data_IF_613069576470
#
_entry.id   IF_613069576470
#
_cell.length_a   1.000
_cell.length_b   1.000
_cell.length_c   1.000
_cell.angle_alpha   90.00
_cell.angle_beta   90.00
_cell.angle_gamma   90.00
#
_symmetry.space_group_name_H-M   'P 1'
#
loop_
_entity.id
_entity.type
_entity.pdbx_description
1 polymer ?
#
# COMPACT_ATOMS: atom_id res chain seq x y z
N UNK A 1 1.53 2.99 -12.47
CA UNK A 1 2.52 2.34 -11.94
C UNK A 1 1.47 1.58 -10.64
N UNK A 2 0.85 2.73 -10.06
CA UNK A 2 0.57 2.03 -8.58
C UNK A 2 -0.34 1.35 -8.59
N UNK A 3 -1.24 0.41 -9.34
CA UNK A 3 -1.93 -0.77 -9.43
C UNK A 3 -0.73 -1.72 -9.13
N UNK A 4 0.11 -2.11 -10.02
CA UNK A 4 0.72 -3.57 -10.64
C UNK A 4 1.81 -3.13 -9.09
N UNK A 5 2.00 -2.42 -8.75
CA UNK A 5 3.33 -2.33 -7.32
C UNK A 5 2.26 -2.82 -5.93
N UNK A 6 0.65 -2.57 -6.24
CA UNK A 6 0.27 -2.76 -5.04
C UNK A 6 -0.33 -4.87 -5.12
N UNK A 7 -0.47 -4.79 -6.29
CA UNK A 7 -1.06 -6.47 -7.10
C UNK A 7 0.35 -7.17 -6.40
N UNK A 8 1.58 -6.74 -6.99
CA UNK A 8 3.28 -7.03 -6.35
C UNK A 8 3.12 -7.33 -4.72
N UNK A 9 2.77 -5.84 -4.36
CA UNK A 9 2.99 -5.89 -2.45
C UNK A 9 2.40 -7.18 -1.68
N UNK A 10 0.39 -7.18 -2.54
CA UNK A 10 -0.47 -8.50 -1.89
C UNK A 10 0.03 -9.75 -2.44
N UNK A 11 0.96 -9.96 -3.82
CA UNK A 11 1.11 -11.59 -3.86
C UNK A 11 2.59 -11.67 -3.06
N UNK A 12 3.31 -10.91 -2.77
CA UNK A 12 4.98 -10.76 -2.29
C UNK A 12 4.70 -11.32 -0.59
N UNK A 13 2.91 -10.69 0.02
CA UNK A 13 3.17 -10.65 1.61
C UNK A 13 1.80 -11.67 1.86
N UNK A 14 1.24 -12.34 0.72
CA UNK A 14 0.39 -13.55 0.56
C UNK A 14 0.18 -14.30 1.74
N UNK A 15 1.51 -14.80 2.28
CA UNK A 15 1.31 -15.35 3.57
C UNK A 15 1.24 -15.14 5.12
N UNK A 16 1.32 -13.87 5.01
CA UNK A 16 1.58 -12.72 6.39
C UNK A 16 -0.31 -12.12 6.39
N UNK A 17 -0.62 -12.58 4.64
CA UNK A 17 -2.15 -11.54 4.84
C UNK A 17 -3.00 -12.45 4.43
N UNK A 18 -3.16 -13.62 4.64
CA UNK A 18 -4.06 -14.94 4.38
C UNK A 18 -4.25 -15.23 6.10
N UNK A 19 -6.03 -14.92 5.83
CA UNK A 19 -6.19 -15.13 7.17
C UNK A 19 -6.31 -14.01 8.22
N UNK A 20 -5.62 -12.65 7.55
CA UNK A 20 -5.78 -11.82 8.90
C UNK A 20 -6.40 -10.27 8.56
N UNK A 21 -6.77 -9.36 8.97
CA UNK A 21 -7.54 -8.44 8.80
C UNK A 21 -6.77 -7.10 8.56
N UNK A 22 -6.36 -6.86 7.65
CA UNK A 22 -5.09 -5.83 7.61
C UNK A 22 -5.65 -4.49 6.70
N UNK A 23 -4.88 -2.95 7.26
CA UNK A 23 -5.58 -1.96 6.45
C UNK A 23 -4.50 -1.91 5.47
N UNK A 24 -5.06 -1.48 3.97
CA UNK A 24 -4.08 -0.83 2.57
C UNK A 24 -4.55 1.08 2.91
N UNK A 25 -3.28 0.96 3.32
CA UNK A 25 -2.73 2.54 3.05
C UNK A 25 -2.84 3.39 1.49
N UNK A 26 -3.68 3.80 0.53
CA UNK A 26 -3.04 4.46 -0.42
C UNK A 26 -3.58 6.01 -1.09
N UNK A 27 -2.17 6.75 -1.67
CA UNK A 27 -3.10 7.84 -2.22
C UNK A 27 -3.56 7.72 -3.29
N UNK A 28 -3.02 6.60 -4.04
CA UNK A 28 -3.58 6.02 -5.19
C UNK A 28 -5.41 6.23 -5.41
N UNK A 29 -5.86 6.95 -5.64
CA UNK A 29 -7.06 6.79 -6.55
C UNK A 29 -7.53 5.78 -7.74
N UNK A 30 -6.46 5.15 -8.35
CA UNK A 30 -6.49 4.33 -9.92
C UNK A 30 -7.02 2.58 -8.20
N UNK A 31 -6.69 2.47 -6.97
CA UNK A 31 -7.28 1.60 -6.87
C UNK A 31 -8.61 1.20 -6.90
N UNK A 32 -8.95 2.40 -6.33
CA UNK A 32 -10.31 3.06 -5.96
C UNK A 32 -11.27 2.55 -7.50
N UNK A 33 -10.52 3.20 -8.24
CA UNK A 33 -11.37 2.92 -9.84
C UNK A 33 -11.35 1.69 -10.19
N UNK A 34 -10.32 1.12 -10.22
CA UNK A 34 -10.17 -0.27 -10.44
C UNK A 34 -11.10 -1.38 -10.00
N UNK A 35 -11.52 -1.31 -8.90
CA UNK A 35 -12.44 -1.90 -8.28
C UNK A 35 -13.77 -1.45 -8.29
N UNK A 36 -14.26 -0.34 -8.47
CA UNK A 36 -14.99 0.22 -9.06
C UNK A 36 -15.95 -0.52 -10.12
N UNK A 37 -15.00 -0.21 -11.27
CA UNK A 37 -14.46 -0.80 -13.13
C UNK A 37 -15.90 -1.54 -13.17
N UNK A 38 -16.30 -0.86 -14.19
CA UNK A 38 -17.83 -2.33 -14.37
C UNK A 38 -17.33 -3.55 -15.70
N UNK A 39 -16.10 -2.62 -16.42
CA UNK A 39 -16.00 -3.12 -17.96
C UNK A 39 -14.35 -2.91 -17.86
N UNK A 40 -13.28 -3.91 -17.12
CA UNK A 40 -12.20 -3.26 -16.75
C UNK A 40 -11.58 -4.66 -18.47
N UNK A 41 -10.45 -4.11 -18.97
CA UNK A 41 -9.07 -4.44 -19.99
C UNK A 41 -9.08 -6.31 -19.25
N UNK A 42 -8.56 -6.56 -20.25
CA UNK A 42 -7.86 -8.00 -19.59
C UNK A 42 -6.53 -7.87 -18.97
N UNK A 43 -5.79 -6.74 -18.21
CA UNK A 43 -4.97 -6.87 -17.56
C UNK A 43 -5.51 -6.19 -16.04
N UNK A 44 -6.51 -5.42 -16.08
CA UNK A 44 -6.79 -4.94 -15.06
C UNK A 44 -8.24 -5.91 -14.81
N UNK A 45 -8.82 -6.53 -15.13
CA UNK A 45 -9.59 -7.73 -14.69
C UNK A 45 -8.25 -8.79 -13.77
N UNK A 46 -7.43 -9.02 -14.65
CA UNK A 46 -6.88 -9.81 -13.73
C UNK A 46 -6.34 -9.21 -12.45
N UNK A 47 -5.78 -8.06 -12.09
CA UNK A 47 -5.69 -7.50 -11.31
C UNK A 47 -6.51 -7.24 -10.30
N UNK A 48 -7.90 -6.88 -10.90
CA UNK A 48 -9.38 -7.24 -9.97
C UNK A 48 -9.32 -8.46 -9.36
N UNK A 49 -8.97 -9.66 -10.21
CA UNK A 49 -9.59 -10.88 -9.52
C UNK A 49 -8.44 -11.16 -8.46
N UNK A 50 -6.99 -10.97 -8.31
CA UNK A 50 -5.96 -11.07 -7.32
C UNK A 50 -6.11 -10.24 -6.26
N UNK A 51 -6.44 -8.86 -6.14
CA UNK A 51 -6.67 -7.99 -5.27
C UNK A 51 -9.00 -8.78 -4.66
N UNK A 52 -9.23 -9.37 -5.50
CA UNK A 52 -10.67 -9.97 -4.98
C UNK A 52 -10.29 -11.04 -3.66
N UNK A 53 -9.68 -11.30 -3.69
CA UNK A 53 -9.12 -12.60 -2.72
C UNK A 53 -9.14 -12.20 -1.41
N UNK A 54 -8.30 -10.78 -1.43
CA UNK A 54 -7.99 -10.34 -0.10
C UNK A 54 -9.11 -9.25 0.20
N UNK A 55 -10.19 -9.18 -0.60
CA UNK A 55 -11.53 -8.15 -0.26
C UNK A 55 -12.54 -8.11 0.96
N UNK A 56 -11.99 -9.75 1.84
CA UNK A 56 -13.05 -10.00 2.64
C UNK A 56 -12.31 -9.78 4.10
N UNK A 57 -11.19 -9.27 4.01
CA UNK A 57 -10.15 -8.87 5.15
C UNK A 57 -9.37 -7.87 5.21
N UNK A 58 -9.86 -7.07 3.66
CA UNK A 58 -8.53 -5.95 3.84
C UNK A 58 -9.63 -4.73 3.88
N UNK A 59 -9.03 -3.60 4.77
CA UNK A 59 -9.87 -2.38 4.92
C UNK A 59 -9.05 -1.15 3.77
N UNK A 60 -9.87 -0.54 2.79
CA UNK A 60 -8.76 0.17 1.70
C UNK A 60 -8.92 1.91 2.29
N UNK A 61 -7.86 2.26 3.24
CA UNK A 61 -7.86 3.76 3.74
C UNK A 61 -7.31 4.73 2.69
N UNK A 62 -7.89 5.52 2.02
CA UNK A 62 -6.87 6.55 1.14
C UNK A 62 -6.37 7.67 1.88
N UNK A 63 -5.06 8.18 1.87
CA UNK A 63 -4.19 9.35 2.47
C UNK A 63 -3.89 10.01 1.20
N UNK A 64 -4.27 11.60 1.78
CA UNK A 64 -3.98 12.32 0.98
C UNK A 64 -2.16 13.01 0.73
N UNK A 65 -1.67 13.19 -0.58
CA UNK A 65 -0.45 13.13 -0.83
C UNK A 65 0.67 13.85 -0.06
N UNK A 66 -0.07 15.06 0.26
CA UNK A 66 0.59 15.89 1.71
C UNK A 66 1.07 15.11 2.71
N UNK A 67 0.44 13.85 2.96
CA UNK A 67 0.63 13.22 4.47
C UNK A 67 1.29 12.23 4.41
N UNK A 68 1.63 11.44 3.14
CA UNK A 68 2.25 10.66 2.33
C UNK A 68 3.62 10.88 1.91
N UNK A 69 4.41 11.84 2.47
CA UNK A 69 5.21 12.10 1.80
C UNK A 69 6.38 11.13 1.93
N UNK A 70 6.69 10.04 3.13
CA UNK A 70 7.07 8.94 2.97
C UNK A 70 7.43 8.21 1.72
N UNK A 71 6.14 7.46 1.82
CA UNK A 71 6.44 6.77 0.63
C UNK A 71 5.84 7.13 -0.96
N UNK A 72 5.40 8.73 -0.99
CA UNK A 72 5.76 9.42 -2.28
C UNK A 72 7.70 9.22 -2.36
N UNK A 73 8.13 9.73 -1.11
CA UNK A 73 9.70 9.58 -1.30
C UNK A 73 10.55 8.73 -1.57
N UNK A 74 9.69 7.41 -1.33
CA UNK A 74 10.18 5.68 -1.18
C UNK A 74 9.91 5.47 -2.77
N UNK A 75 8.98 5.91 -3.39
CA UNK A 75 8.48 5.77 -4.74
C UNK A 75 9.13 6.73 -5.64
N UNK A 76 9.42 7.80 -5.48
CA UNK A 76 10.08 8.68 -6.97
C UNK A 76 11.38 8.47 -6.34
N UNK A 77 12.00 7.84 -5.07
CA UNK A 77 13.62 8.21 -4.77
C UNK A 77 14.58 6.46 -5.56
N UNK A 78 14.70 6.48 -6.50
CA UNK A 78 15.91 5.96 -6.77
C UNK A 78 17.02 6.71 -7.05
N UNK A 79 16.68 7.88 -6.65
CA UNK A 79 17.46 9.16 -6.81
C UNK A 79 18.35 9.39 -5.42
N UNK A 80 19.53 9.74 -5.33
CA UNK A 80 20.06 9.86 -3.85
C UNK A 80 19.76 11.02 -3.35
N UNK A 81 19.83 10.70 -1.87
CA UNK A 81 18.87 12.15 -0.74
C UNK A 81 19.93 12.75 -0.91
N UNK A 82 20.15 13.55 -1.79
CA UNK A 82 21.50 14.66 -1.94
C UNK A 82 20.19 16.23 -1.88
N UNK A 83 20.92 17.48 -1.64
CA UNK A 83 19.63 18.27 -2.02
C UNK A 83 19.51 18.86 -3.11
N UNK A 84 19.64 18.01 -4.52
CA UNK A 84 19.20 18.38 -5.36
C UNK A 84 18.09 17.82 -6.11
N UNK A 85 17.95 17.24 -4.81
CA UNK A 85 15.90 15.95 -4.89
C UNK A 85 15.84 16.84 -4.85
N UNK A 86 14.23 16.60 -5.41
CA UNK A 86 13.26 17.97 -5.12
C UNK A 86 12.36 17.15 -3.55
N UNK A 87 12.29 15.97 -3.55
CA UNK A 87 11.56 15.46 -2.33
C UNK A 87 12.60 15.62 -1.01
N UNK A 88 14.03 15.83 -0.84
CA UNK A 88 14.57 16.06 0.37
C UNK A 88 14.28 16.46 1.17
N UNK A 89 14.63 16.37 2.12
CA UNK A 89 14.14 16.63 3.98
C UNK A 89 14.84 15.75 4.91
N UNK A 90 14.68 16.63 6.57
CA UNK A 90 15.97 15.20 7.18
C UNK A 90 15.32 14.06 7.37
N UNK A 91 16.23 13.48 7.68
CA UNK A 91 15.43 12.10 8.26
C UNK A 91 14.92 12.05 9.82
N UNK A 92 14.01 12.69 9.51
CA UNK A 92 13.23 12.30 10.20
C UNK A 92 12.76 10.44 10.58
N UNK A 93 12.63 9.89 11.50
CA UNK A 93 11.65 8.71 11.62
C UNK A 93 10.52 8.88 11.57
N UNK A 94 10.26 8.56 10.23
CA UNK A 94 8.91 8.19 9.41
C UNK A 94 8.36 6.99 9.38
N UNK A 95 7.42 6.61 10.28
CA UNK A 95 7.04 5.02 9.92
C UNK A 95 6.13 5.14 8.26
N UNK A 96 6.76 3.85 7.61
CA UNK A 96 6.01 3.23 6.47
C UNK A 96 4.77 3.17 6.46
N UNK A 97 4.05 3.85 6.31
CA UNK A 97 2.46 3.19 6.13
C UNK A 97 2.38 2.68 4.84
N UNK A 98 2.06 1.24 4.53
CA UNK A 98 2.12 0.98 3.26
C UNK A 98 0.65 -0.12 3.81
N UNK A 99 0.81 -1.14 3.84
CA UNK A 99 0.06 -2.28 4.09
C UNK A 99 0.10 -2.58 5.91
N UNK A 100 -0.42 -2.02 6.68
CA UNK A 100 -0.90 -2.33 8.34
C UNK A 100 -1.45 -3.50 8.43
N UNK A 101 -1.15 -4.53 9.10
CA UNK A 101 -1.63 -5.63 9.54
C UNK A 101 -2.31 -5.60 11.06
N UNK A 102 -3.81 -5.49 11.53
CA UNK A 102 -3.44 -4.95 12.94
C UNK A 102 -4.21 -6.02 13.77
N UNK A 103 -4.70 -7.30 12.94
CA UNK A 103 -4.61 -8.46 13.97
C UNK A 103 -3.64 -8.84 14.90
N UNK A 104 -2.58 -8.39 14.38
CA UNK A 104 -0.59 -8.80 15.20
C UNK A 104 -0.91 -8.17 16.46
N UNK A 105 -1.80 -7.28 16.37
CA UNK A 105 -1.48 -6.24 17.53
C UNK A 105 -1.70 -6.37 19.61
N UNK A 106 -2.57 -7.15 18.95
CA UNK A 106 -3.03 -7.87 20.69
C UNK A 106 -2.38 -8.73 21.39
N UNK A 107 -1.30 -9.53 20.74
CA UNK A 107 -0.71 -10.87 21.03
C UNK A 107 0.50 -10.80 20.93
N UNK A 108 1.35 -9.50 19.99
CA UNK A 108 2.61 -10.28 19.75
C UNK A 108 3.47 -8.97 21.63
N UNK A 109 2.53 -7.37 21.48
CA UNK A 109 2.99 -6.35 22.05
C UNK A 109 2.95 -6.55 23.69
N UNK A 110 2.31 -7.71 24.27
CA UNK A 110 1.63 -7.37 25.72
C UNK A 110 2.57 -8.09 26.27
N UNK A 111 4.22 -8.26 25.98
CA UNK A 111 4.85 -8.92 26.61
C UNK A 111 6.77 -8.21 26.65
N UNK A 112 6.72 -7.13 26.87
CA UNK A 112 7.84 -6.40 26.71
C UNK A 112 7.66 -5.01 27.45
#
# INVERSE_FOLDING_TARGET
MECICLVWALESLNYYLDGTMFYLITDCNAVKSLLNMKTPNRHMLRWKIAIQEYRGNMTIAHKSQDMNKNDDGLSRWALSNTPENPSWGPLEEHYIDGICVTDIGSKFFSQV
#
